data_IF_853755164853
#
_entry.id   IF_853755164853
#
_cell.length_a   1.000
_cell.length_b   1.000
_cell.length_c   1.000
_cell.angle_alpha   90.00
_cell.angle_beta   90.00
_cell.angle_gamma   90.00
#
_symmetry.space_group_name_H-M   'P 1'
#
loop_
_entity.id
_entity.type
_entity.pdbx_description
1 polymer ?
#
# COMPACT_ATOMS: atom_id res chain seq x y z
N UNK A 1 -11.16 5.55 0.57
CA UNK A 1 -10.71 3.86 0.95
C UNK A 1 -9.30 3.50 0.62
N UNK A 2 -8.87 3.76 -0.39
CA UNK A 2 -6.91 4.10 0.23
C UNK A 2 -6.59 4.48 1.28
N UNK A 3 -7.04 5.82 2.23
CA UNK A 3 -6.59 6.46 2.65
C UNK A 3 -6.75 5.81 4.17
N UNK A 4 -8.33 5.16 4.24
CA UNK A 4 -8.99 4.11 5.72
C UNK A 4 -8.04 2.78 5.53
N UNK A 5 -7.17 2.53 4.81
CA UNK A 5 -6.49 1.48 4.07
C UNK A 5 -4.97 1.57 5.05
N UNK A 6 -4.67 2.65 4.61
CA UNK A 6 -3.37 3.28 4.90
C UNK A 6 -3.55 3.26 6.93
N UNK A 7 -4.83 3.79 7.57
CA UNK A 7 -4.51 4.34 8.52
C UNK A 7 -4.91 2.73 9.49
N UNK A 8 -5.88 1.85 8.40
CA UNK A 8 -5.97 0.53 9.34
C UNK A 8 -4.26 -0.31 8.60
N UNK A 9 -3.53 -0.29 8.39
CA UNK A 9 -2.28 -0.65 8.48
C UNK A 9 -1.28 0.21 9.42
N UNK A 10 -1.39 1.19 9.86
CA UNK A 10 -0.93 1.79 11.22
C UNK A 10 -1.41 1.03 12.42
N UNK A 11 -2.54 1.12 12.33
CA UNK A 11 -3.30 0.13 13.34
C UNK A 11 -2.49 -1.09 13.91
N UNK A 12 -2.53 -1.53 12.52
CA UNK A 12 -2.53 -3.52 12.50
C UNK A 12 -0.43 -3.47 12.76
N UNK A 13 0.25 -2.62 12.40
CA UNK A 13 1.83 -2.20 12.79
C UNK A 13 1.69 -1.76 14.52
N UNK A 14 1.20 -1.30 15.04
CA UNK A 14 1.12 -0.81 16.33
C UNK A 14 0.61 -2.12 17.48
N UNK A 15 -0.28 -2.53 16.93
CA UNK A 15 -0.60 -3.59 17.29
C UNK A 15 0.11 -5.00 17.27
N UNK A 16 0.72 -5.14 16.47
CA UNK A 16 1.69 -6.03 16.58
C UNK A 16 3.43 -5.88 17.01
N UNK A 17 3.74 -4.14 17.13
CA UNK A 17 4.53 -3.48 18.16
C UNK A 17 4.12 -3.62 19.81
N UNK A 18 3.05 -4.16 19.70
CA UNK A 18 2.67 -4.27 21.52
C UNK A 18 2.04 -3.04 21.65
N UNK A 19 1.36 -2.38 21.39
CA UNK A 19 0.66 -1.41 21.60
C UNK A 19 -0.57 -1.61 23.09
N UNK A 20 -0.14 -0.87 24.29
CA UNK A 20 -0.88 -0.95 25.64
C UNK A 20 -1.54 -0.33 25.50
N UNK A 21 -2.69 -0.60 26.47
CA UNK A 21 -3.86 0.45 27.05
C UNK A 21 -3.26 1.23 28.58
N UNK A 22 -3.22 2.27 28.56
CA UNK A 22 -4.28 3.28 27.45
C UNK A 22 -3.30 3.30 26.38
N UNK A 23 -3.79 3.66 25.20
CA UNK A 23 -3.81 3.89 23.72
C UNK A 23 -3.11 5.67 24.07
N UNK A 24 -1.77 5.38 23.76
CA UNK A 24 -1.02 6.64 23.69
C UNK A 24 -1.84 7.66 22.77
N UNK A 25 -1.20 9.21 22.94
CA UNK A 25 -2.02 9.96 21.75
C UNK A 25 -1.09 9.84 20.46
N UNK A 26 0.28 9.59 20.26
CA UNK A 26 0.71 9.45 19.18
C UNK A 26 0.30 8.27 18.16
N UNK A 27 -0.49 7.31 18.92
CA UNK A 27 -1.11 6.16 18.44
C UNK A 27 -2.11 6.90 17.32
N UNK A 28 -3.06 7.71 17.90
CA UNK A 28 -4.06 8.58 17.37
C UNK A 28 -3.68 9.51 16.58
N UNK A 29 -2.43 10.33 16.66
CA UNK A 29 -1.75 11.01 15.90
C UNK A 29 -1.00 10.42 14.19
N UNK A 30 -0.33 9.00 14.72
CA UNK A 30 0.13 8.49 13.68
C UNK A 30 -0.98 8.19 12.62
N UNK A 31 -2.41 7.56 13.17
CA UNK A 31 -3.48 7.40 12.15
C UNK A 31 -3.92 8.24 11.23
N UNK A 32 -3.94 9.61 11.98
CA UNK A 32 -4.27 10.68 11.31
C UNK A 32 -3.31 11.32 10.50
N UNK A 33 -2.21 10.79 10.75
CA UNK A 33 -0.92 11.96 9.33
C UNK A 33 -1.13 10.69 8.64
N UNK A 34 -1.19 9.07 8.63
CA UNK A 34 -1.25 7.81 7.29
C UNK A 34 -2.67 8.22 6.52
N UNK A 35 -3.53 8.81 7.14
CA UNK A 35 -4.78 9.11 6.44
C UNK A 35 -4.21 10.51 5.46
N UNK A 36 -4.03 11.49 6.35
CA UNK A 36 -3.64 12.87 5.54
C UNK A 36 -2.77 12.72 4.44
N UNK A 37 -1.44 12.09 4.45
CA UNK A 37 -0.91 11.65 3.59
C UNK A 37 -1.37 10.63 2.57
N UNK A 38 -2.25 9.71 2.74
CA UNK A 38 -2.52 8.74 1.46
C UNK A 38 -3.59 9.41 1.03
N UNK A 39 -4.92 10.36 1.87
CA UNK A 39 -5.89 11.33 0.98
C UNK A 39 -5.20 12.66 0.00
N UNK A 40 -4.42 13.01 0.55
CA UNK A 40 -3.23 14.23 -0.27
C UNK A 40 -2.80 14.00 -1.34
N UNK A 41 -2.16 12.27 -1.39
CA UNK A 41 -1.65 11.78 -2.63
C UNK A 41 -2.78 11.00 -3.72
N UNK A 42 -4.12 10.81 -2.97
CA UNK A 42 -5.31 10.63 -3.85
C UNK A 42 -5.44 12.01 -4.66
N UNK A 43 -5.65 12.99 -3.58
CA UNK A 43 -5.84 14.52 -4.28
C UNK A 43 -5.14 14.70 -5.39
N UNK A 44 -3.79 14.72 -5.20
CA UNK A 44 -3.04 15.48 -6.40
C UNK A 44 -3.23 14.05 -7.64
N UNK A 45 -3.46 13.01 -7.55
CA UNK A 45 -3.39 11.92 -8.62
C UNK A 45 -4.68 12.53 -9.30
N UNK A 46 -6.07 13.12 -8.16
CA UNK A 46 -7.16 12.98 -9.03
C UNK A 46 -6.85 14.50 -10.00
N UNK A 47 -5.70 15.62 -9.44
CA UNK A 47 -5.42 16.61 -10.32
C UNK A 47 -4.20 16.47 -11.44
N UNK A 48 -3.55 15.21 -11.41
CA UNK A 48 -2.45 15.23 -12.87
C UNK A 48 -3.45 14.40 -13.45
N UNK A 49 -4.58 13.73 -13.18
CA UNK A 49 -5.84 12.94 -14.02
C UNK A 49 -6.71 13.85 -14.79
N UNK A 50 -6.74 14.68 -14.06
CA UNK A 50 -7.93 15.88 -14.76
C UNK A 50 -8.57 16.04 -16.03
N UNK A 51 -7.65 15.79 -17.29
CA UNK A 51 -7.73 16.10 -18.41
C UNK A 51 -7.80 14.97 -18.61
N UNK A 52 -7.62 13.38 -18.09
CA UNK A 52 -7.94 11.86 -18.51
C UNK A 52 -9.55 11.87 -17.97
N UNK A 53 -9.51 12.27 -16.60
CA UNK A 53 -11.09 12.10 -16.21
C UNK A 53 -12.04 12.82 -16.62
N UNK A 54 -11.94 13.88 -16.91
CA UNK A 54 -12.79 14.21 -17.68
C UNK A 54 -13.34 13.88 -18.94
N UNK A 55 -12.50 12.90 -20.30
CA UNK A 55 -13.09 12.32 -21.14
C UNK A 55 -13.52 10.74 -20.18
N UNK A 56 -12.72 9.89 -19.42
CA UNK A 56 -13.43 8.96 -18.75
C UNK A 56 -14.39 8.14 -17.46
N UNK A 57 -14.47 9.53 -16.80
CA UNK A 57 -14.92 9.72 -15.89
C UNK A 57 -15.79 11.22 -15.23
N UNK A 58 -16.48 12.02 -16.11
CA UNK A 58 -16.85 13.74 -15.96
C UNK A 58 -17.74 13.71 -14.90
N UNK A 59 -18.28 12.64 -14.18
CA UNK A 59 -19.00 12.61 -12.89
C UNK A 59 -18.28 12.85 -11.68
N UNK A 60 -16.96 12.79 -11.77
CA UNK A 60 -15.91 13.14 -10.38
C UNK A 60 -16.02 14.26 -10.02
N UNK A 61 -15.97 14.48 -8.89
CA UNK A 61 -16.36 15.81 -8.75
C UNK A 61 -15.05 17.39 -8.77
N UNK A 62 -13.92 16.41 -9.63
CA UNK A 62 -12.97 17.49 -10.41
C UNK A 62 -13.41 18.14 -11.31
N UNK A 63 -13.47 16.58 -12.34
CA UNK A 63 -13.59 17.03 -14.04
C UNK A 63 -15.25 17.51 -13.78
N UNK A 64 -16.29 17.36 -12.89
CA UNK A 64 -17.70 18.06 -13.22
C UNK A 64 -17.45 19.25 -12.98
N UNK A 65 -16.28 20.07 -12.32
CA UNK A 65 -16.20 21.14 -11.87
C UNK A 65 -16.97 21.61 -10.71
N UNK A 66 -17.13 20.74 -9.94
CA UNK A 66 -17.57 20.99 -8.47
C UNK A 66 -16.76 21.62 -8.07
N UNK A 67 -15.35 21.48 -7.74
CA UNK A 67 -14.10 22.04 -7.12
C UNK A 67 -13.30 22.42 -8.23
N UNK A 68 -12.73 23.70 -7.74
CA UNK A 68 -11.70 24.12 -8.59
C UNK A 68 -10.40 23.71 -8.68
N UNK A 69 -9.45 23.78 -9.66
CA UNK A 69 -8.03 23.09 -9.43
C UNK A 69 -7.37 23.75 -8.69
N UNK A 70 -7.90 25.21 -8.27
CA UNK A 70 -6.94 25.81 -7.46
C UNK A 70 -6.73 25.19 -5.95
N UNK A 71 -8.11 24.85 -5.80
CA UNK A 71 -8.87 24.95 -4.61
C UNK A 71 -8.26 23.32 -4.16
N UNK A 72 -8.55 22.22 -4.97
CA UNK A 72 -7.63 21.18 -4.89
C UNK A 72 -6.12 20.87 -5.02
N UNK A 73 -5.42 22.11 -5.14
CA UNK A 73 -3.70 22.13 -4.99
C UNK A 73 -3.73 22.92 -3.46
N UNK A 74 -4.51 23.48 -2.78
CA UNK A 74 -4.25 24.36 -1.96
C UNK A 74 -4.93 22.97 -0.83
N UNK A 75 -5.73 22.40 -0.73
CA UNK A 75 -6.53 21.39 -0.01
C UNK A 75 -5.18 20.36 0.01
N UNK A 76 -4.71 19.74 -0.99
CA UNK A 76 -3.71 18.65 -1.18
C UNK A 76 -2.43 19.07 -0.17
N UNK A 77 -1.94 20.49 -0.70
CA UNK A 77 -0.78 20.81 0.41
C UNK A 77 -1.33 21.14 1.72
N UNK A 78 -2.11 21.88 1.92
CA UNK A 78 -2.67 21.78 3.58
C UNK A 78 -2.61 20.58 4.20
N UNK A 79 -2.99 19.38 3.68
CA UNK A 79 -3.15 17.93 4.11
C UNK A 79 -1.53 17.57 4.28
N UNK A 80 -0.72 17.74 3.21
CA UNK A 80 0.90 17.40 3.44
C UNK A 80 1.47 18.15 4.79
N UNK A 81 0.88 19.24 4.51
CA UNK A 81 1.80 20.26 6.15
C UNK A 81 1.22 20.10 6.83
N UNK A 82 -0.26 19.86 6.95
CA UNK A 82 -0.41 19.26 8.56
C UNK A 82 -0.59 18.21 8.73
N UNK A 83 0.24 17.01 8.19
CA UNK A 83 0.46 15.70 8.19
C UNK A 83 2.18 15.80 8.98
N UNK A 84 2.54 16.54 8.67
CA UNK A 84 4.43 16.82 8.30
C UNK A 84 4.43 17.82 9.64
N UNK A 85 3.36 18.27 9.95
CA UNK A 85 3.62 19.21 11.44
C UNK A 85 3.57 17.81 12.29
N UNK A 86 1.93 17.26 12.73
CA UNK A 86 2.14 16.48 13.18
C UNK A 86 3.00 15.33 14.00
N UNK A 87 3.62 15.11 12.51
CA UNK A 87 4.66 14.08 12.76
C UNK A 87 5.73 14.81 13.31
N UNK A 88 6.11 15.72 13.21
CA UNK A 88 6.84 16.65 14.33
C UNK A 88 7.03 16.79 15.74
N UNK A 89 5.63 16.87 15.55
CA UNK A 89 4.78 16.93 17.31
C UNK A 89 4.87 15.92 18.08
N UNK A 90 5.05 14.75 17.32
CA UNK A 90 5.13 13.13 18.00
C UNK A 90 6.79 12.66 18.54
N UNK A 91 7.90 13.74 18.31
CA UNK A 91 9.02 14.26 18.84
C UNK A 91 9.70 12.77 18.17
N UNK A 92 9.44 12.26 17.13
CA UNK A 92 10.14 10.78 17.02
C UNK A 92 10.95 11.01 15.39
N UNK A 93 12.01 11.23 15.21
CA UNK A 93 12.97 11.24 14.15
C UNK A 93 12.20 10.11 12.41
N UNK A 94 12.29 9.00 13.65
CA UNK A 94 11.62 7.85 12.42
C UNK A 94 10.55 8.35 11.54
N UNK A 95 9.18 8.97 12.76
CA UNK A 95 7.80 8.75 11.90
C UNK A 95 7.79 10.42 11.35
N UNK A 96 8.75 11.48 11.84
CA UNK A 96 9.07 12.70 10.54
C UNK A 96 9.54 12.38 9.37
N UNK A 97 10.81 11.75 9.14
CA UNK A 97 11.56 11.08 8.17
C UNK A 97 10.68 10.42 7.08
N UNK A 98 9.71 9.15 7.96
CA UNK A 98 9.11 8.54 7.19
C UNK A 98 7.83 9.11 6.30
N UNK A 99 7.23 10.30 6.85
CA UNK A 99 5.95 10.97 6.91
C UNK A 99 6.39 11.64 6.01
N UNK A 100 7.97 12.79 6.10
CA UNK A 100 8.63 13.74 4.93
C UNK A 100 8.11 12.80 3.20
N UNK A 101 9.38 11.77 3.85
CA UNK A 101 9.79 10.41 2.42
C UNK A 101 8.31 9.81 2.01
N UNK A 102 7.37 9.77 2.77
CA UNK A 102 6.08 9.14 1.92
C UNK A 102 5.22 10.30 1.27
N UNK A 103 5.16 11.47 1.66
CA UNK A 103 4.55 12.68 1.24
C UNK A 103 5.21 12.81 -0.10
N UNK A 104 6.77 12.87 0.01
CA UNK A 104 7.29 12.95 -1.51
C UNK A 104 7.41 11.68 -2.58
N UNK A 105 6.84 10.37 -2.13
CA UNK A 105 6.28 9.18 -3.08
C UNK A 105 4.92 9.66 -3.64
N UNK A 106 4.51 9.88 -2.57
CA UNK A 106 2.62 10.23 -3.10
C UNK A 106 2.68 10.78 -4.28
N UNK A 107 3.50 12.44 -3.93
CA UNK A 107 3.70 13.22 -4.96
C UNK A 107 4.04 12.81 -6.43
N UNK A 108 5.45 12.56 -6.29
CA UNK A 108 6.22 11.80 -7.50
C UNK A 108 5.50 10.77 -7.96
N UNK A 109 5.06 9.76 -7.22
CA UNK A 109 3.77 8.75 -7.92
C UNK A 109 2.75 9.24 -8.69
N UNK A 110 1.88 10.41 -8.57
CA UNK A 110 0.91 10.83 -8.87
C UNK A 110 1.13 11.54 -10.10
N UNK A 111 2.70 12.29 -10.30
CA UNK A 111 2.80 13.14 -11.51
C UNK A 111 3.53 12.07 -12.36
N UNK A 112 4.62 10.87 -12.00
CA UNK A 112 5.78 10.38 -12.86
C UNK A 112 5.48 9.26 -12.90
N UNK A 113 5.85 8.54 -11.36
CA UNK A 113 5.84 6.83 -11.62
C UNK A 113 4.84 6.05 -11.71
N UNK A 114 3.75 6.43 -11.54
CA UNK A 114 2.57 5.65 -12.05
C UNK A 114 2.62 5.17 -13.57
N UNK A 115 3.23 6.66 -14.19
CA UNK A 115 2.95 5.56 -16.30
C UNK A 115 4.68 5.35 -16.51
N UNK A 116 5.57 4.84 -15.63
CA UNK A 116 6.75 4.27 -15.77
C UNK A 116 6.60 2.99 -15.17
N UNK A 117 7.42 2.12 -15.79
CA UNK A 117 7.44 0.78 -15.49
C UNK A 117 7.93 0.45 -13.85
N UNK A 118 8.67 1.08 -13.00
CA UNK A 118 8.64 1.15 -11.56
C UNK A 118 7.47 1.64 -10.77
N UNK A 119 6.30 2.05 -11.38
CA UNK A 119 5.44 2.48 -10.25
C UNK A 119 4.59 1.95 -9.69
N UNK A 120 4.53 0.42 -9.78
CA UNK A 120 4.18 -0.89 -8.69
C UNK A 120 5.22 -1.00 -7.43
N UNK A 121 6.62 -0.89 -7.72
CA UNK A 121 7.45 -0.47 -6.39
C UNK A 121 7.32 1.16 -5.05
N UNK A 122 6.52 1.96 -5.69
CA UNK A 122 6.11 3.06 -4.88
C UNK A 122 5.01 2.42 -4.30
N UNK A 123 3.85 2.00 -5.07
CA UNK A 123 2.88 1.53 -4.34
C UNK A 123 2.97 0.25 -3.29
N UNK A 124 3.65 -0.72 -3.91
CA UNK A 124 4.62 -1.84 -2.65
C UNK A 124 4.72 -0.86 -1.62
N UNK A 125 5.72 -0.23 -1.40
CA UNK A 125 6.77 1.02 -0.11
C UNK A 125 5.73 1.41 0.08
N UNK A 126 4.42 2.30 -0.08
CA UNK A 126 3.28 3.28 0.70
C UNK A 126 2.58 1.91 1.09
N UNK A 127 2.44 0.91 0.99
CA UNK A 127 1.24 -0.43 1.54
C UNK A 127 2.42 -0.50 2.78
N UNK A 128 3.83 -1.17 2.28
CA UNK A 128 4.58 -1.57 3.53
C UNK A 128 5.01 -0.74 4.63
N UNK A 129 5.24 0.36 4.23
CA UNK A 129 5.41 1.90 4.87
C UNK A 129 4.36 1.96 6.15
N UNK A 130 2.85 1.69 5.83
CA UNK A 130 2.16 1.92 6.75
C UNK A 130 2.25 0.81 7.92
N UNK A 131 2.13 -0.39 7.89
CA UNK A 131 2.47 -1.07 8.85
C UNK A 131 4.21 -0.23 9.78
N UNK A 132 5.07 -0.55 9.05
CA UNK A 132 6.09 0.24 9.71
C UNK A 132 6.07 1.73 10.82
N UNK A 133 5.13 2.57 9.99
CA UNK A 133 4.57 3.63 10.57
C UNK A 133 4.49 2.94 12.12
N UNK A 134 3.20 2.46 12.35
CA UNK A 134 2.48 1.99 13.35
C UNK A 134 3.21 1.24 14.17
N UNK A 135 4.43 0.69 13.62
CA UNK A 135 5.65 0.07 14.69
C UNK A 135 6.53 0.75 15.08
N UNK A 136 6.26 1.91 14.45
CA UNK A 136 8.14 2.74 14.91
C UNK A 136 7.14 3.89 15.96
N UNK A 137 5.57 4.08 16.28
CA UNK A 137 5.21 4.77 17.27
C UNK A 137 6.31 4.92 18.52
N UNK A 138 6.80 3.56 19.05
CA UNK A 138 7.32 3.10 19.84
C UNK A 138 8.91 3.60 20.09
N UNK A 139 9.23 3.79 19.03
CA UNK A 139 10.36 4.27 18.76
C UNK A 139 11.51 2.92 18.19
N UNK A 140 11.11 1.49 18.15
CA UNK A 140 11.98 0.40 17.22
C UNK A 140 11.00 -0.46 16.76
N UNK A 141 10.98 -0.97 15.76
CA UNK A 141 10.52 -1.56 14.56
C UNK A 141 10.27 -3.16 14.91
N UNK A 142 9.31 -3.89 15.82
CA UNK A 142 9.79 -5.33 15.96
C UNK A 142 10.07 -6.26 14.61
N UNK A 143 10.69 -7.18 14.68
CA UNK A 143 10.62 -8.26 13.96
C UNK A 143 9.44 -8.53 13.14
N UNK A 144 8.86 -8.51 13.47
CA UNK A 144 7.15 -8.87 13.00
C UNK A 144 6.49 -8.20 12.51
N UNK A 145 6.66 -6.75 12.75
CA UNK A 145 6.32 -5.61 12.09
C UNK A 145 7.15 -5.96 10.73
N UNK A 146 8.33 -5.61 10.50
CA UNK A 146 9.01 -5.98 9.39
C UNK A 146 8.76 -6.86 8.54
N UNK A 147 8.44 -8.19 9.27
CA UNK A 147 8.06 -8.99 8.77
C UNK A 147 6.72 -9.34 6.98
N UNK A 148 5.80 -8.79 8.37
CA UNK A 148 4.50 -8.09 7.85
C UNK A 148 4.72 -7.05 6.40
N UNK A 149 5.23 -6.08 6.58
CA UNK A 149 5.36 -5.04 5.44
C UNK A 149 6.35 -5.47 4.61
N UNK A 150 7.28 -6.47 4.88
CA UNK A 150 8.33 -7.02 3.47
C UNK A 150 7.09 -8.27 2.80
N UNK A 151 6.26 -8.57 3.58
CA UNK A 151 5.42 -9.51 2.92
C UNK A 151 4.14 -8.93 2.09
N UNK A 152 3.65 -7.33 2.67
CA UNK A 152 2.95 -6.35 2.14
C UNK A 152 3.45 -6.09 0.61
N UNK A 153 5.06 -5.22 0.76
CA UNK A 153 5.42 -4.59 -0.18
C UNK A 153 5.46 -6.13 -1.63
N UNK A 154 5.92 -7.03 -1.01
CA UNK A 154 6.16 -8.11 -2.32
C UNK A 154 4.31 -8.54 -3.03
N UNK A 155 3.41 -8.83 -1.63
CA UNK A 155 2.25 -8.79 -2.50
C UNK A 155 1.58 -7.61 -3.38
N UNK A 156 1.87 -6.64 -2.70
CA UNK A 156 1.36 -5.62 -3.82
C UNK A 156 2.12 -4.90 -4.74
N UNK A 157 3.02 -5.34 -4.76
CA UNK A 157 4.22 -5.28 -6.17
C UNK A 157 3.16 -6.31 -7.33
N UNK A 158 3.38 -7.70 -6.96
CA UNK A 158 3.29 -8.42 -7.45
C UNK A 158 1.58 -7.97 -8.08
N UNK A 159 0.50 -7.96 -7.30
CA UNK A 159 -0.53 -7.33 -7.06
C UNK A 159 -0.86 -6.27 -8.89
N UNK A 160 0.20 -5.12 -8.27
CA UNK A 160 -0.23 -3.63 -9.35
C UNK A 160 0.96 -4.15 -10.48
N UNK A 161 1.30 -5.49 -10.61
CA UNK A 161 2.00 -6.02 -12.22
C UNK A 161 0.87 -6.55 -12.74
N UNK A 162 0.39 -7.41 -12.18
CA UNK A 162 -1.23 -8.13 -12.73
C UNK A 162 -2.33 -7.41 -12.89
N UNK A 163 -2.47 -6.05 -12.23
CA UNK A 163 -3.25 -4.53 -12.65
C UNK A 163 -2.57 -4.21 -13.73
N UNK A 164 -1.58 -3.76 -14.03
CA UNK A 164 -1.00 -2.66 -15.31
C UNK A 164 -1.10 -4.32 -16.61
N UNK A 165 -0.91 -5.29 -16.20
CA UNK A 165 -1.34 -6.52 -17.56
C UNK A 165 -3.39 -6.22 -17.89
N UNK A 166 -3.97 -5.99 -16.76
CA UNK A 166 -5.32 -5.37 -17.25
C UNK A 166 -5.55 -4.69 -18.09
N UNK A 167 -4.48 -3.13 -17.62
CA UNK A 167 -4.96 -2.07 -17.79
C UNK A 167 -4.17 -1.54 -18.42
N UNK A 168 -3.57 -2.72 -19.76
CA UNK A 168 -2.72 -2.33 -20.62
C UNK A 168 -2.90 -1.56 -22.06
N UNK A 169 -4.52 -1.99 -22.47
CA UNK A 169 -5.12 -1.64 -23.63
C UNK A 169 -5.12 0.32 -23.69
N UNK A 170 -5.89 0.69 -22.15
CA UNK A 170 -6.12 1.86 -21.93
C UNK A 170 -4.87 2.35 -21.83
N UNK A 171 -3.64 2.13 -20.74
CA UNK A 171 -2.58 2.16 -20.62
C UNK A 171 -2.01 2.83 -22.38
N UNK A 172 -1.33 1.87 -23.08
CA UNK A 172 -0.93 2.09 -24.69
C UNK A 172 -1.79 3.37 -25.44
N UNK A 173 -3.28 3.81 -24.69
CA UNK A 173 -3.73 5.06 -25.49
C UNK A 173 -3.69 6.28 -24.99
N UNK A 174 -2.86 5.92 -23.89
CA UNK A 174 -2.50 7.44 -23.10
C UNK A 174 -0.92 7.31 -23.04
N UNK A 175 0.02 7.10 -23.81
CA UNK A 175 1.54 6.53 -23.60
C UNK A 175 2.28 6.07 -22.58
N UNK A 176 1.36 5.77 -21.80
CA UNK A 176 1.91 5.02 -20.17
C UNK A 176 2.65 4.04 -20.79
N UNK A 177 4.40 3.90 -19.62
CA UNK A 177 5.29 3.26 -20.04
C UNK A 177 5.15 1.72 -18.88
N UNK A 178 3.85 0.88 -19.08
CA UNK A 178 3.75 0.31 -17.88
C UNK A 178 4.68 -1.08 -18.03
N UNK A 179 5.17 -1.68 -16.90
CA UNK A 179 5.83 -2.60 -17.62
C UNK A 179 5.80 -4.35 -17.89
N UNK A 180 4.07 -4.39 -18.27
CA UNK A 180 3.31 -5.14 -19.22
C UNK A 180 3.49 -4.38 -20.85
N UNK A 181 4.18 -3.12 -20.72
CA UNK A 181 3.82 -2.14 -22.11
C UNK A 181 5.84 -2.32 -22.75
N UNK A 182 6.13 -2.41 -21.69
CA UNK A 182 8.02 -2.52 -21.56
C UNK A 182 8.41 -3.61 -22.39
N UNK A 183 8.15 -4.26 -21.26
CA UNK A 183 9.02 -6.15 -21.22
C UNK A 183 8.12 -7.09 -21.62
N UNK A 184 6.70 -6.67 -22.32
CA UNK A 184 5.69 -7.99 -22.36
C UNK A 184 5.15 -8.21 -21.14
N UNK A 185 4.22 -8.91 -21.64
CA UNK A 185 2.72 -9.34 -20.75
C UNK A 185 3.20 -10.88 -19.76
N UNK A 186 3.97 -11.61 -20.72
CA UNK A 186 4.69 -12.92 -20.24
C UNK A 186 6.14 -12.50 -19.14
N UNK A 187 7.07 -11.95 -19.48
CA UNK A 187 7.84 -11.86 -18.59
C UNK A 187 7.38 -11.08 -17.14
N UNK A 188 6.51 -9.82 -17.37
CA UNK A 188 5.44 -9.33 -16.49
C UNK A 188 5.30 -10.00 -15.33
N UNK A 189 4.21 -11.24 -16.26
CA UNK A 189 3.52 -12.30 -15.47
C UNK A 189 4.86 -12.81 -14.31
N UNK A 190 5.84 -13.13 -15.51
CA UNK A 190 6.83 -13.93 -14.55
C UNK A 190 7.62 -13.30 -12.96
N UNK A 191 7.84 -12.01 -13.42
CA UNK A 191 8.33 -10.68 -12.49
C UNK A 191 7.10 -11.03 -11.28
N UNK A 192 5.76 -11.19 -11.32
CA UNK A 192 4.72 -10.84 -10.53
C UNK A 192 4.71 -12.33 -10.03
N UNK A 193 4.82 -13.38 -10.74
CA UNK A 193 5.24 -14.73 -9.65
C UNK A 193 6.38 -14.37 -8.63
N UNK A 194 7.46 -14.68 -9.13
CA UNK A 194 8.54 -14.00 -8.16
C UNK A 194 8.58 -13.10 -6.83
N UNK A 195 7.70 -12.51 -6.95
CA UNK A 195 7.36 -11.54 -5.86
C UNK A 195 6.32 -12.27 -5.06
N UNK A 196 5.25 -13.06 -5.39
CA UNK A 196 4.26 -13.62 -4.92
C UNK A 196 5.13 -14.77 -4.26
N UNK A 197 6.14 -15.47 -4.85
CA UNK A 197 6.72 -16.60 -3.88
C UNK A 197 7.54 -16.10 -2.86
N UNK A 198 8.23 -14.82 -3.12
CA UNK A 198 9.01 -14.42 -2.02
C UNK A 198 8.02 -14.04 -1.04
N UNK A 199 7.27 -13.58 -0.97
CA UNK A 199 6.14 -13.07 0.01
C UNK A 199 5.62 -14.55 0.59
N UNK A 200 5.06 -16.00 -0.23
CA UNK A 200 4.98 -16.83 0.55
C UNK A 200 6.17 -17.45 1.10
N UNK A 201 7.12 -17.20 0.98
CA UNK A 201 8.86 -17.99 1.65
C UNK A 201 8.01 -16.69 2.81
N UNK A 202 8.25 -15.75 2.89
CA UNK A 202 8.58 -14.96 4.23
C UNK A 202 7.39 -15.31 5.04
N UNK A 203 5.94 -15.97 4.75
CA UNK A 203 5.13 -16.45 5.78
C UNK A 203 5.68 -17.27 6.26
N UNK A 204 6.31 -18.16 6.24
CA UNK A 204 6.89 -19.25 7.28
C UNK A 204 7.67 -19.20 8.36
N UNK A 205 8.33 -17.65 8.07
CA UNK A 205 9.78 -17.31 9.07
C UNK A 205 9.22 -17.36 10.35
N UNK A 206 7.62 -16.35 10.74
CA UNK A 206 6.83 -16.20 12.19
C UNK A 206 7.24 -17.78 12.46
N UNK A 207 6.88 -19.00 11.93
CA UNK A 207 6.94 -20.47 12.29
C UNK A 207 8.30 -20.33 13.12
N UNK A 208 9.10 -20.47 12.14
CA UNK A 208 10.59 -20.74 12.03
C UNK A 208 11.41 -20.35 13.50
N UNK A 209 10.91 -18.51 13.60
CA UNK A 209 11.07 -17.93 14.79
C UNK A 209 10.51 -18.28 15.96
N UNK A 210 9.49 -19.26 15.97
CA UNK A 210 8.76 -19.38 17.10
C UNK A 210 7.72 -17.96 18.00
N UNK A 211 8.01 -17.07 17.27
CA UNK A 211 7.29 -15.89 17.26
C UNK A 211 5.81 -15.53 17.46
N UNK A 212 5.06 -16.51 16.95
CA UNK A 212 3.64 -16.87 16.95
C UNK A 212 2.45 -17.50 17.52
N UNK A 213 1.26 -17.88 18.18
CA UNK A 213 1.33 -18.62 18.15
C UNK A 213 0.38 -19.63 17.35
N UNK A 214 0.19 -21.07 17.66
CA UNK A 214 -0.07 -22.34 16.59
C UNK A 214 -1.52 -21.73 15.94
N UNK A 215 -2.25 -20.81 16.38
CA UNK A 215 -3.37 -20.04 14.86
C UNK A 215 -3.08 -19.36 13.98
N UNK A 216 -1.40 -18.99 13.99
CA UNK A 216 -1.11 -18.04 12.85
C UNK A 216 -1.00 -19.03 11.59
N UNK A 217 -0.33 -20.16 12.11
CA UNK A 217 0.08 -21.22 11.07
C UNK A 217 -1.46 -21.88 9.65
N UNK A 218 -2.39 -22.34 10.27
CA UNK A 218 -3.55 -22.82 9.59
C UNK A 218 -3.68 -21.54 8.92
N UNK A 219 -3.86 -20.62 9.46
CA UNK A 219 -4.42 -19.10 8.83
C UNK A 219 -3.79 -18.47 7.21
N UNK A 220 -3.15 -18.53 7.76
CA UNK A 220 -1.99 -18.18 6.90
C UNK A 220 -1.33 -19.29 5.77
N UNK A 221 -1.37 -20.79 6.03
CA UNK A 221 -1.37 -21.84 5.31
C UNK A 221 -2.72 -21.49 3.89
N UNK A 222 -4.06 -20.83 4.63
CA UNK A 222 -5.40 -20.57 3.75
C UNK A 222 -5.13 -19.37 2.26
N UNK A 223 -4.05 -18.60 3.43
CA UNK A 223 -3.90 -17.28 2.54
C UNK A 223 -2.96 -17.60 1.70
N UNK A 224 -1.80 -18.37 1.82
CA UNK A 224 -0.89 -18.66 0.87
C UNK A 224 -1.58 -19.42 -0.31
N UNK A 225 -2.60 -20.45 0.10
CA UNK A 225 -3.31 -21.11 -1.20
C UNK A 225 -3.94 -20.45 -2.17
N UNK A 226 -4.87 -19.47 -1.26
CA UNK A 226 -5.40 -18.59 -2.14
C UNK A 226 -4.80 -17.73 -3.11
N UNK A 227 -3.14 -17.09 -2.51
CA UNK A 227 -2.25 -16.33 -2.80
C UNK A 227 -1.66 -16.90 -4.38
N UNK A 228 -1.21 -18.32 -3.91
CA UNK A 228 -1.53 -19.61 -5.25
C UNK A 228 -1.74 -19.80 -5.99
N UNK A 229 -3.08 -19.21 -5.89
CA UNK A 229 -4.34 -19.78 -6.96
C UNK A 229 -4.63 -18.11 -8.20
N UNK A 230 -4.19 -17.57 -7.11
CA UNK A 230 -4.39 -16.31 -8.06
C UNK A 230 -2.95 -16.36 -9.07
N UNK A 231 -1.69 -16.83 -8.56
CA UNK A 231 -0.87 -16.62 -9.38
C UNK A 231 -0.85 -17.33 -10.85
N UNK A 232 -1.35 -19.00 -10.32
CA UNK A 232 -2.03 -19.49 -11.08
C UNK A 232 -2.91 -18.96 -12.35
N UNK A 233 -4.17 -18.26 -11.97
CA UNK A 233 -5.22 -17.37 -12.74
C UNK A 233 -4.88 -16.22 -12.90
N UNK A 234 -3.48 -16.28 -13.34
CA UNK A 234 -2.84 -14.51 -13.94
C UNK A 234 -3.47 -14.71 -15.17
N UNK A 235 -3.84 -15.34 -16.17
CA UNK A 235 -4.28 -15.26 -17.12
C UNK A 235 -5.38 -14.36 -17.41
N UNK A 236 -6.10 -14.22 -15.97
CA UNK A 236 -7.77 -13.99 -15.93
C UNK A 236 -7.18 -13.04 -14.94
N UNK A 237 -6.84 -11.42 -15.16
CA UNK A 237 -6.28 -10.22 -14.23
C UNK A 237 -6.99 -9.87 -13.35
N UNK A 238 -8.64 -9.77 -13.90
CA UNK A 238 -9.21 -9.22 -12.37
C UNK A 238 -10.11 -10.21 -11.57
N UNK A 239 -9.62 -11.69 -11.95
CA UNK A 239 -9.79 -12.73 -10.64
C UNK A 239 -8.39 -12.97 -10.33
N UNK A 240 -7.54 -12.93 -10.83
CA UNK A 240 -6.40 -12.78 -10.02
C UNK A 240 -5.78 -11.82 -8.77
N UNK A 241 -6.35 -10.54 -9.33
CA UNK A 241 -6.26 -9.31 -8.29
C UNK A 241 -7.36 -9.39 -7.14
N UNK A 242 -8.31 -9.89 -7.23
CA UNK A 242 -9.52 -10.39 -6.33
C UNK A 242 -9.16 -11.33 -5.12
N UNK A 243 -8.39 -12.37 -5.76
CA UNK A 243 -7.81 -13.63 -4.53
C UNK A 243 -6.61 -12.57 -4.14
N UNK A 244 -5.96 -11.93 -4.74
CA UNK A 244 -4.98 -11.59 -4.15
C UNK A 244 -4.92 -10.95 -2.97
N UNK A 245 -5.74 -9.91 -3.25
CA UNK A 245 -6.72 -9.25 -2.02
C UNK A 245 -7.53 -9.46 -0.94
N UNK A 246 -7.91 -11.15 -1.36
CA UNK A 246 -8.56 -11.95 -0.13
C UNK A 246 -7.48 -12.22 0.61
N UNK A 247 -6.34 -13.04 0.05
CA UNK A 247 -5.15 -13.81 0.51
C UNK A 247 -4.67 -12.00 1.51
N UNK A 248 -4.64 -11.38 1.35
CA UNK A 248 -3.57 -10.21 2.18
C UNK A 248 -4.27 -9.95 2.94
N UNK A 249 -5.45 -9.99 2.73
CA UNK A 249 -7.01 -9.70 4.11
C UNK A 249 -6.78 -11.01 5.51
N UNK A 250 -6.64 -12.27 4.56
CA UNK A 250 -6.38 -13.68 5.43
C UNK A 250 -5.35 -13.21 5.77
N UNK A 251 -4.04 -13.09 5.48
CA UNK A 251 -3.11 -12.95 6.17
C UNK A 251 -2.55 -11.95 7.21
N UNK A 252 -3.39 -11.15 6.84
CA UNK A 252 -3.46 -9.95 8.11
C UNK A 252 -4.19 -10.19 9.46
N UNK A 253 -5.32 -11.61 9.31
CA UNK A 253 -5.83 -12.00 9.88
C UNK A 253 -4.80 -12.98 10.86
N UNK A 254 -4.40 -13.48 10.15
CA UNK A 254 -3.23 -15.12 10.56
C UNK A 254 -2.20 -14.23 11.58
N UNK A 255 -1.56 -13.29 10.96
CA UNK A 255 -0.92 -12.17 12.34
C UNK A 255 -1.29 -11.69 13.33
N UNK A 256 -3.46 -10.79 13.21
CA UNK A 256 -3.49 -10.96 14.39
C UNK A 256 -4.14 -12.26 15.69
N UNK A 257 -4.33 -13.41 15.15
CA UNK A 257 -4.76 -14.75 15.56
C UNK A 257 -3.23 -15.01 16.04
N UNK A 258 -2.50 -15.07 15.48
CA UNK A 258 -1.31 -15.40 16.33
C UNK A 258 -0.38 -14.51 17.41
N UNK A 259 -1.18 -13.76 17.37
CA UNK A 259 -0.65 -13.10 18.66
C UNK A 259 -1.33 -13.43 19.79
N UNK A 260 -2.48 -14.16 19.90
CA UNK A 260 -3.41 -14.70 20.95
C UNK A 260 -2.57 -15.90 21.57
#
# INVERSE_FOLDING_TARGET
MNALMASLGVVIGAILAGVGTPLPLEFFIAIAVAFMVSGAGMIVNDYFDYYIDRINRPHRVLPSGKIGMQSVKIYAGALYVIANLLAIFMLNIYLVTLTFFNSLVTYFYAEKLKKRPMGHIAVGWLTASAFLYGGLIFGSVRPLVLLLAAMAFFTNISREIVKAVEDRTGDKMYNVRSLPLTIGVAPARQIATIFAIIAIILSFVPVALHKLSVFYLPIMIAADVIFAYAIVFMGYPSRSQKMMKLAMFVAIIAFLAGLA
#
